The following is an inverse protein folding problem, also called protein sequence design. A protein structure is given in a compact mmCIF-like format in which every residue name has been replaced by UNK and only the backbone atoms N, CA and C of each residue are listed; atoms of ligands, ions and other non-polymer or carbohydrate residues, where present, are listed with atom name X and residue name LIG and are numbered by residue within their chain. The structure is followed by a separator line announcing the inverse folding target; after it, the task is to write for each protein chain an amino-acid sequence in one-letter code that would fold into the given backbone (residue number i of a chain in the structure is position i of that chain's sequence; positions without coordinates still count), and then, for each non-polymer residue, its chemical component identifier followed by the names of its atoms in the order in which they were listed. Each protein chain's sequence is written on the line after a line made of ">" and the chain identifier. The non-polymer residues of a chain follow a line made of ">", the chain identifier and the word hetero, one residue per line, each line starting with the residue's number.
data_IF_916088265943
#
_entry.id   IF_916088265943
#
_cell.length_a   1.000
_cell.length_b   1.000
_cell.length_c   1.000
_cell.angle_alpha   90.00
_cell.angle_beta   90.00
_cell.angle_gamma   90.00
#
_symmetry.space_group_name_H-M   'P 1'
#
loop_
_entity.id
_entity.type
_entity.pdbx_description
1 polymer ?
#
# COMPACT_ATOMS: atom_id res chain seq x y z
N UNK A 1 16.41 -24.94 14.63
CA UNK A 1 15.92 -23.37 13.57
C UNK A 1 15.38 -22.00 14.29
N UNK A 2 16.32 -21.34 14.91
CA UNK A 2 15.58 -20.16 14.87
C UNK A 2 16.13 -18.64 13.33
N UNK A 3 15.28 -18.38 12.78
CA UNK A 3 14.99 -17.29 12.66
C UNK A 3 15.15 -15.72 12.85
N UNK A 4 15.97 -14.82 12.85
CA UNK A 4 15.69 -13.30 13.12
C UNK A 4 14.97 -12.42 12.44
N UNK A 5 13.47 -11.82 13.51
CA UNK A 5 12.56 -11.66 12.85
C UNK A 5 12.34 -10.41 12.57
N UNK A 6 11.94 -10.03 11.47
CA UNK A 6 11.47 -8.26 11.78
C UNK A 6 10.39 -8.17 11.21
N UNK A 7 9.00 -8.01 11.86
CA UNK A 7 7.57 -7.95 12.15
C UNK A 7 6.69 -6.71 12.22
N UNK A 8 6.21 -6.20 11.44
CA UNK A 8 5.19 -5.10 11.99
C UNK A 8 3.61 -5.62 11.84
N UNK A 9 3.08 -5.53 12.96
CA UNK A 9 1.85 -6.04 13.52
C UNK A 9 1.00 -4.40 13.49
N UNK A 10 -0.15 -4.24 12.71
CA UNK A 10 -0.92 -3.23 12.75
C UNK A 10 -2.33 -3.28 14.06
N UNK A 11 -2.26 -2.04 14.48
CA UNK A 11 -3.15 -2.09 15.74
C UNK A 11 -4.67 -3.03 15.49
N UNK A 12 -4.96 -2.45 13.90
CA UNK A 12 -6.13 -2.99 13.61
C UNK A 12 -6.09 -3.58 11.97
N UNK A 13 -5.21 -5.14 11.64
CA UNK A 13 -4.92 -5.62 10.67
C UNK A 13 -6.31 -5.94 9.50
N UNK A 14 -7.32 -5.63 10.30
CA UNK A 14 -8.22 -6.07 8.78
C UNK A 14 -9.27 -4.99 8.64
N UNK A 15 -8.75 -3.37 8.83
CA UNK A 15 -9.86 -2.19 9.11
C UNK A 15 -9.70 -1.85 7.49
N UNK A 16 -10.38 -1.04 7.27
CA UNK A 16 -10.42 -0.33 5.76
C UNK A 16 -9.95 1.12 6.57
N UNK A 17 -8.92 1.74 5.81
CA UNK A 17 -8.76 3.31 6.31
C UNK A 17 -9.04 4.07 4.85
N UNK A 18 -9.67 5.09 6.12
CA UNK A 18 -10.20 6.32 4.68
C UNK A 18 -9.18 7.33 4.64
N UNK A 19 -8.67 8.53 3.60
CA UNK A 19 -7.70 9.91 3.69
C UNK A 19 -8.28 10.55 5.67
N UNK A 20 -7.33 10.47 5.92
CA UNK A 20 -7.10 11.23 7.10
C UNK A 20 -7.49 10.45 8.07
N UNK A 21 -7.40 9.04 8.21
CA UNK A 21 -7.44 7.98 8.99
C UNK A 21 -6.16 7.80 9.67
N UNK A 22 -5.76 7.52 10.91
CA UNK A 22 -4.42 7.23 11.70
C UNK A 22 -4.41 5.43 11.34
N UNK A 23 -3.08 5.93 10.67
CA UNK A 23 -2.39 3.64 10.83
C UNK A 23 -1.65 3.57 12.00
N UNK A 24 -1.94 2.78 12.80
CA UNK A 24 -0.89 2.51 14.28
C UNK A 24 -0.50 1.49 13.84
N UNK A 25 0.49 0.64 15.03
CA UNK A 25 1.13 -0.39 15.42
C UNK A 25 2.45 -0.32 15.88
N UNK A 26 3.09 -1.65 15.86
CA UNK A 26 3.97 -2.12 16.45
C UNK A 26 5.12 -2.71 15.62
N UNK A 27 6.14 -2.55 15.33
CA UNK A 27 7.51 -3.38 15.21
C UNK A 27 8.20 -4.14 15.84
N UNK A 28 8.21 -5.48 15.77
CA UNK A 28 9.06 -6.37 16.30
C UNK A 28 10.38 -6.35 15.82
N UNK A 29 11.31 -6.40 16.81
CA UNK A 29 12.82 -6.62 15.81
C UNK A 29 12.99 -7.55 16.93
N UNK A 30 13.25 -8.77 16.66
CA UNK A 30 14.07 -10.09 17.59
C UNK A 30 15.31 -10.74 17.07
N UNK A 31 15.64 -10.47 18.07
CA UNK A 31 17.12 -10.63 17.97
C UNK A 31 17.96 -11.99 18.32
N UNK A 32 18.81 -12.34 18.02
CA UNK A 32 19.12 -13.83 18.75
C UNK A 32 20.82 -13.25 19.83
N UNK A 33 21.05 -12.44 19.67
CA UNK A 33 22.04 -11.78 20.36
C UNK A 33 22.41 -9.96 20.40
N UNK A 34 22.64 -9.78 21.55
CA UNK A 34 22.80 -8.38 21.58
C UNK A 34 23.55 -7.45 20.10
N UNK A 35 22.92 -6.62 18.84
CA UNK A 35 23.50 -5.94 18.56
C UNK A 35 23.16 -4.11 18.44
N UNK A 36 23.97 -3.24 18.14
CA UNK A 36 23.91 -1.99 18.61
C UNK A 36 23.90 -1.66 17.06
N UNK A 37 22.11 -1.44 17.17
CA UNK A 37 21.07 -0.69 16.16
C UNK A 37 21.82 0.81 15.64
N UNK A 38 21.84 1.42 14.46
CA UNK A 38 22.15 2.49 14.21
C UNK A 38 20.82 3.38 14.25
N UNK A 39 19.92 2.50 13.39
CA UNK A 39 18.49 3.56 12.79
C UNK A 39 17.68 2.32 12.43
N UNK A 40 16.49 2.01 12.53
CA UNK A 40 15.17 1.38 11.61
C UNK A 40 14.23 2.19 11.03
N UNK A 41 13.95 2.20 10.08
CA UNK A 41 13.34 2.90 9.03
C UNK A 41 12.20 2.13 8.69
N UNK A 42 10.81 2.90 8.75
CA UNK A 42 9.74 2.09 7.64
C UNK A 42 9.20 2.77 6.74
N UNK A 43 8.87 2.45 5.77
CA UNK A 43 8.44 3.28 4.65
C UNK A 43 6.87 3.08 4.23
N UNK A 44 6.07 3.10 3.66
CA UNK A 44 4.50 2.84 3.56
C UNK A 44 4.59 3.39 2.05
N UNK A 45 4.29 2.26 1.48
CA UNK A 45 3.92 2.83 -0.28
C UNK A 45 2.43 2.32 -0.61
N UNK A 46 1.52 3.67 -0.76
CA UNK A 46 -0.10 3.62 -1.37
C UNK A 46 0.17 4.18 -3.02
N UNK A 47 -0.12 2.98 -3.83
CA UNK A 47 -0.12 4.21 -5.21
C UNK A 47 -1.67 3.39 -5.75
N UNK A 48 -2.09 4.10 -6.62
CA UNK A 48 -3.31 4.16 -7.44
C UNK A 48 -2.87 3.89 -9.05
N UNK A 49 -3.27 2.41 -9.40
CA UNK A 49 -3.20 2.89 -11.14
C UNK A 49 -4.15 3.25 -11.83
N UNK A 50 -4.67 3.86 -12.74
CA UNK A 50 -5.85 4.36 -13.34
C UNK A 50 -5.35 4.13 -14.68
N UNK A 51 -6.36 3.46 -16.00
CA UNK A 51 -6.14 3.31 -17.25
C UNK A 51 -7.61 3.68 -17.84
N UNK A 52 -7.76 4.43 -18.91
CA UNK A 52 -9.09 3.81 -19.59
C UNK A 52 -8.28 4.59 -20.88
N UNK A 53 -9.45 3.49 -21.79
CA UNK A 53 -9.49 3.68 -23.61
C UNK A 53 -10.74 3.92 -24.13
N UNK A 54 -10.19 5.64 -25.11
CA UNK A 54 -11.67 6.36 -25.32
C UNK A 54 -11.51 6.21 -26.51
N UNK A 55 -12.88 5.48 -27.80
CA UNK A 55 -12.94 5.47 -28.83
C UNK A 55 -14.13 5.98 -29.09
N UNK A 56 -13.96 6.91 -30.15
CA UNK A 56 -15.46 7.63 -30.57
C UNK A 56 -15.75 7.08 -31.73
N UNK A 57 -16.80 6.38 -31.76
CA UNK A 57 -17.75 6.34 -32.91
C UNK A 57 -18.25 6.84 -33.64
N UNK A 58 -17.85 7.15 -34.99
CA UNK A 58 -18.85 8.47 -35.71
C UNK A 58 -20.40 7.68 -36.06
N UNK A 59 -21.46 7.87 -35.49
CA UNK A 59 -22.78 7.54 -36.42
C UNK A 59 -23.00 8.55 -37.27
N UNK A 60 -22.48 8.53 -38.62
CA UNK A 60 -22.77 8.89 -39.40
C UNK A 60 -23.90 8.99 -39.77
N UNK A 61 -25.14 10.04 -39.47
CA UNK A 61 -26.44 10.34 -40.06
C UNK A 61 -26.42 10.73 -41.27
N UNK A 62 -26.64 10.06 -42.60
CA UNK A 62 -26.99 10.66 -43.56
C UNK A 62 -28.44 11.26 -43.70
N UNK A 63 -28.01 12.76 -43.42
CA UNK A 63 -28.83 13.75 -44.39
C UNK A 63 -29.47 13.69 -45.67
N UNK A 64 -30.18 13.15 -46.08
CA UNK A 64 -30.97 13.26 -47.55
C UNK A 64 -31.64 14.29 -47.65
N UNK A 65 -30.73 15.25 -48.37
CA UNK A 65 -31.25 16.96 -48.88
C UNK A 65 -31.93 16.56 -50.00
#
# INVERSE_FOLDING_TARGET
>A
MPQNCLRIDYSNPQAIFYPGTNVDGVVHLELKESIKARSLKIAIHGQAYTHWDVRRSRIRRRSNG
#
